data_IF_964690954418
#
_entry.id   IF_964690954418
#
_cell.length_a   1.000
_cell.length_b   1.000
_cell.length_c   1.000
_cell.angle_alpha   90.00
_cell.angle_beta   90.00
_cell.angle_gamma   90.00
#
_symmetry.space_group_name_H-M   'P 1'
#
loop_
_entity.id
_entity.type
_entity.pdbx_description
1 polymer ?
#
# COMPACT_ATOMS: atom_id res chain seq x y z
N UNK A 1 -73.62 47.41 -12.65
CA UNK A 1 -73.30 47.79 -11.19
C UNK A 1 -72.49 47.38 -10.53
N UNK A 2 -71.66 47.87 -9.72
CA UNK A 2 -70.36 48.20 -9.39
C UNK A 2 -69.51 46.93 -8.31
N UNK A 3 -68.40 46.94 -8.24
CA UNK A 3 -67.35 45.83 -7.64
C UNK A 3 -67.48 46.20 -6.04
N UNK A 4 -67.06 45.82 -5.40
CA UNK A 4 -65.45 44.88 -4.75
C UNK A 4 -65.57 43.67 -3.91
N UNK A 5 -64.63 42.82 -4.25
CA UNK A 5 -63.89 42.75 -2.88
C UNK A 5 -62.64 41.52 -3.52
N UNK A 6 -61.64 40.91 -3.50
CA UNK A 6 -60.44 41.00 -2.85
C UNK A 6 -60.08 39.85 -1.59
N UNK A 7 -59.44 39.05 -2.51
CA UNK A 7 -58.93 37.92 -1.70
C UNK A 7 -57.09 37.81 -2.07
N UNK A 8 -56.90 37.57 -0.81
CA UNK A 8 -55.24 37.81 -0.71
C UNK A 8 -54.29 36.88 -2.03
N UNK A 9 -53.50 37.48 -2.43
CA UNK A 9 -52.32 37.20 -3.39
C UNK A 9 -51.36 35.65 -2.47
N UNK A 10 -51.55 34.90 -2.92
CA UNK A 10 -50.55 33.71 -2.62
C UNK A 10 -49.40 34.67 -2.80
N UNK A 11 -48.34 34.45 -1.89
CA UNK A 11 -46.70 34.76 -1.90
C UNK A 11 -45.92 33.80 -3.41
N UNK A 12 -45.49 34.27 -4.34
CA UNK A 12 -44.67 33.82 -5.22
C UNK A 12 -43.39 32.54 -4.72
N UNK A 13 -43.91 31.67 -5.00
CA UNK A 13 -43.26 30.29 -4.39
C UNK A 13 -41.78 30.31 -4.91
N UNK A 14 -40.81 30.04 -3.62
CA UNK A 14 -39.23 30.27 -3.70
C UNK A 14 -38.78 30.06 -4.77
N UNK A 15 -38.37 30.84 -5.89
CA UNK A 15 -37.42 30.40 -6.98
C UNK A 15 -36.49 29.39 -6.60
N UNK A 16 -36.52 28.09 -7.48
CA UNK A 16 -35.55 27.36 -7.25
C UNK A 16 -33.77 27.79 -6.95
N UNK A 17 -32.96 27.61 -5.98
CA UNK A 17 -31.86 28.18 -5.90
C UNK A 17 -30.92 28.33 -7.21
N UNK A 18 -30.89 29.49 -7.95
CA UNK A 18 -30.09 29.67 -8.73
C UNK A 18 -28.94 28.41 -9.05
N UNK A 19 -28.60 27.73 -10.00
CA UNK A 19 -27.73 27.04 -10.26
C UNK A 19 -26.00 27.96 -9.94
N UNK A 20 -25.32 27.57 -9.25
CA UNK A 20 -24.35 28.05 -9.11
C UNK A 20 -22.95 27.79 -10.13
N UNK A 21 -22.55 28.79 -10.82
CA UNK A 21 -21.13 28.00 -11.61
C UNK A 21 -20.61 27.89 -11.12
N UNK A 22 -19.92 27.99 -10.22
CA UNK A 22 -18.86 27.65 -9.48
C UNK A 22 -18.37 26.43 -8.65
N UNK A 23 -19.87 25.73 -8.73
CA UNK A 23 -19.75 24.67 -8.20
C UNK A 23 -19.16 23.62 -9.47
N UNK A 24 -19.34 23.71 -10.78
CA UNK A 24 -18.89 23.26 -11.86
C UNK A 24 -17.82 22.76 -12.03
N UNK A 25 -16.84 24.63 -12.08
CA UNK A 25 -15.49 24.38 -11.79
C UNK A 25 -14.59 23.31 -11.16
N UNK A 26 -15.09 23.15 -10.05
CA UNK A 26 -14.65 22.30 -9.15
C UNK A 26 -14.48 20.66 -9.83
N UNK A 27 -15.87 20.34 -10.25
CA UNK A 27 -15.91 19.15 -11.27
C UNK A 27 -15.10 18.28 -11.80
N UNK A 28 -14.73 19.26 -12.84
CA UNK A 28 -13.57 18.85 -13.51
C UNK A 28 -11.45 18.85 -13.00
N UNK A 29 -11.72 19.39 -11.71
CA UNK A 29 -10.27 19.77 -11.06
C UNK A 29 -10.22 18.58 -11.33
N UNK A 30 -10.38 17.17 -10.99
CA UNK A 30 -9.65 16.23 -10.46
C UNK A 30 -9.00 15.54 -11.74
N UNK A 31 -9.24 15.85 -12.60
CA UNK A 31 -8.95 15.33 -14.39
C UNK A 31 -8.04 15.64 -14.39
N UNK A 32 -7.57 16.40 -13.84
CA UNK A 32 -6.06 17.08 -13.78
C UNK A 32 -5.01 16.91 -12.94
N UNK A 33 -5.25 16.12 -11.62
CA UNK A 33 -4.28 15.74 -10.88
C UNK A 33 -3.58 14.74 -10.73
N UNK A 34 -2.25 15.17 -10.50
CA UNK A 34 -1.62 13.82 -10.56
C UNK A 34 -1.40 12.83 -9.89
N UNK A 35 -2.05 13.27 -9.08
CA UNK A 35 -2.09 12.14 -7.31
C UNK A 35 -3.67 11.85 -6.97
N UNK A 36 -4.30 10.88 -7.88
CA UNK A 36 -5.35 10.04 -7.10
C UNK A 36 -5.37 9.12 -6.02
N UNK A 37 -6.01 9.52 -4.72
CA UNK A 37 -6.01 8.83 -3.68
C UNK A 37 -7.55 8.79 -3.40
N UNK A 38 -7.70 7.36 -2.86
CA UNK A 38 -8.76 6.46 -3.31
C UNK A 38 -8.47 5.96 -1.79
N UNK A 39 -7.97 6.11 -0.52
CA UNK A 39 -8.19 6.04 0.74
C UNK A 39 -9.39 6.60 1.64
N UNK A 40 -9.35 5.79 2.29
CA UNK A 40 -10.56 6.29 3.23
C UNK A 40 -12.16 6.69 2.34
N UNK A 41 -12.33 6.27 0.91
CA UNK A 41 -13.56 6.90 0.02
C UNK A 41 -14.81 5.57 0.79
N UNK A 42 -15.76 6.03 1.09
CA UNK A 42 -16.93 5.75 1.25
C UNK A 42 -18.15 5.86 -0.39
N UNK A 43 -17.71 4.80 -1.32
CA UNK A 43 -18.18 4.86 -2.46
C UNK A 43 -19.69 4.11 -2.68
N UNK A 44 -20.05 3.99 -1.47
CA UNK A 44 -21.43 3.22 -1.24
C UNK A 44 -21.65 2.13 -2.31
N UNK A 45 -22.45 1.91 -2.90
CA UNK A 45 -22.86 0.33 -3.58
C UNK A 45 -21.96 0.48 -4.85
N UNK A 46 -21.01 1.41 -5.22
CA UNK A 46 -20.68 1.22 -6.53
C UNK A 46 -18.91 0.23 -6.51
N UNK A 47 -19.00 0.37 -5.08
CA UNK A 47 -17.16 0.01 -4.92
C UNK A 47 -15.94 0.62 -5.50
N UNK A 48 -14.84 0.59 -4.16
CA UNK A 48 -13.65 1.82 -4.51
C UNK A 48 -12.95 1.72 -5.93
N UNK A 49 -12.70 -0.01 -6.14
CA UNK A 49 -12.18 0.11 -7.38
C UNK A 49 -12.74 0.12 -8.89
N UNK A 50 -14.20 0.31 -8.61
CA UNK A 50 -15.43 0.53 -9.84
C UNK A 50 -15.13 2.76 -9.93
N UNK A 51 -15.05 3.09 -8.66
CA UNK A 51 -14.83 4.67 -8.77
C UNK A 51 -13.51 4.79 -9.26
N UNK A 52 -12.37 4.43 -8.49
CA UNK A 52 -11.24 4.27 -9.04
C UNK A 52 -11.33 4.34 -10.67
N UNK A 53 -11.84 2.98 -11.32
CA UNK A 53 -11.46 3.04 -12.65
C UNK A 53 -12.38 4.21 -13.50
N UNK A 54 -13.69 4.53 -12.74
CA UNK A 54 -14.19 5.76 -13.49
C UNK A 54 -13.70 7.19 -13.33
N UNK A 55 -13.15 6.97 -12.45
CA UNK A 55 -12.11 7.90 -12.50
C UNK A 55 -10.76 8.27 -13.12
N UNK A 56 -9.75 7.10 -13.37
CA UNK A 56 -8.94 6.99 -14.62
C UNK A 56 -9.22 7.35 -15.98
N UNK A 57 -10.59 6.45 -15.85
CA UNK A 57 -10.75 6.34 -17.96
C UNK A 57 -11.16 7.58 -18.14
N UNK A 58 -11.25 8.76 -16.95
CA UNK A 58 -11.40 10.28 -17.53
C UNK A 58 -9.86 11.24 -17.28
N UNK A 59 -9.53 10.53 -16.47
CA UNK A 59 -8.22 10.99 -16.43
C UNK A 59 -7.52 11.89 -17.81
N UNK A 60 -7.27 13.31 -17.16
CA UNK A 60 -6.56 13.71 -18.36
C UNK A 60 -4.89 14.03 -18.50
N UNK A 61 -4.83 13.59 -16.95
CA UNK A 61 -3.05 14.06 -16.39
C UNK A 61 -2.47 12.32 -16.65
N UNK A 62 -1.33 12.46 -16.83
CA UNK A 62 -1.22 11.69 -16.00
C UNK A 62 -0.84 11.43 -14.33
N UNK A 63 -0.87 10.05 -14.17
CA UNK A 63 -0.76 9.68 -12.74
C UNK A 63 0.78 9.26 -11.88
N UNK A 64 0.96 10.33 -11.27
CA UNK A 64 2.10 10.11 -10.43
C UNK A 64 2.13 9.07 -9.00
N UNK A 65 1.06 9.48 -8.60
CA UNK A 65 1.15 8.57 -7.40
C UNK A 65 -0.39 7.95 -7.62
N UNK A 66 -0.84 6.98 -6.87
CA UNK A 66 -1.59 6.26 -6.82
C UNK A 66 -2.59 5.20 -5.46
N UNK A 67 -3.62 6.07 -5.28
CA UNK A 67 -3.48 4.73 -3.44
C UNK A 67 -4.96 4.36 -3.39
N UNK A 68 -5.21 3.07 -3.18
CA UNK A 68 -6.17 3.04 -3.02
C UNK A 68 -6.65 1.65 -1.67
N UNK A 69 -7.75 1.61 -0.89
CA UNK A 69 -8.52 1.03 -0.06
C UNK A 69 -9.41 0.54 -0.36
N UNK A 70 -9.36 -0.90 -0.20
CA UNK A 70 -10.60 -1.73 -0.35
C UNK A 70 -10.66 -2.61 0.79
N UNK A 71 -10.17 -2.29 1.82
CA UNK A 71 -10.20 -3.04 3.33
C UNK A 71 -11.43 -2.87 3.63
N UNK A 72 -12.42 -2.36 3.52
CA UNK A 72 -14.05 -1.99 3.67
C UNK A 72 -14.75 -1.57 3.14
N UNK A 73 -16.10 -2.57 3.19
CA UNK A 73 -15.85 -3.62 2.86
C UNK A 73 -14.82 -4.77 2.20
N UNK A 74 -14.53 -5.73 2.59
CA UNK A 74 -13.17 -6.71 1.32
C UNK A 74 -13.58 -6.53 0.27
N UNK A 75 -12.88 -6.25 -0.51
CA UNK A 75 -13.18 -6.49 -2.13
C UNK A 75 -13.90 -7.84 -2.42
N UNK A 76 -15.10 -8.43 -2.82
CA UNK A 76 -15.14 -9.75 -3.21
C UNK A 76 -14.16 -10.29 -4.38
N UNK A 77 -13.69 -11.45 -4.56
CA UNK A 77 -12.26 -12.33 -4.94
C UNK A 77 -13.15 -12.19 -6.68
N UNK A 78 -14.36 -12.05 -7.07
CA UNK A 78 -15.12 -11.86 -8.26
C UNK A 78 -14.39 -10.15 -8.62
N UNK A 79 -14.21 -8.91 -8.09
CA UNK A 79 -13.56 -7.93 -8.58
C UNK A 79 -11.94 -7.81 -8.54
N UNK A 80 -11.22 -9.09 -8.67
CA UNK A 80 -9.85 -9.13 -8.46
C UNK A 80 -9.81 -8.76 -10.37
N UNK A 81 -10.24 -9.46 -11.30
CA UNK A 81 -9.66 -9.19 -12.42
C UNK A 81 -9.71 -8.03 -12.94
N UNK A 82 -10.78 -6.83 -12.01
CA UNK A 82 -11.08 -5.23 -12.54
C UNK A 82 -10.05 -4.32 -12.13
N UNK A 83 -9.47 -5.00 -10.69
CA UNK A 83 -8.36 -4.34 -10.32
C UNK A 83 -7.22 -4.76 -10.84
N UNK A 84 -7.15 -6.28 -11.60
CA UNK A 84 -5.89 -6.11 -12.56
C UNK A 84 -6.01 -5.22 -13.83
N UNK A 85 -7.43 -4.97 -14.20
CA UNK A 85 -7.96 -4.14 -15.43
C UNK A 85 -6.85 -2.91 -15.18
N UNK A 86 -7.25 -2.16 -13.50
CA UNK A 86 -7.15 -0.90 -13.22
C UNK A 86 -5.56 -0.47 -12.92
N UNK A 87 -4.75 -2.07 -12.77
CA UNK A 87 -3.24 -1.66 -12.35
C UNK A 87 -2.45 -1.85 -13.89
N UNK A 88 -2.69 -2.81 -14.75
CA UNK A 88 -2.30 -2.40 -16.00
C UNK A 88 -2.98 -0.85 -16.65
N UNK A 89 -3.83 -0.54 -16.25
CA UNK A 89 -4.38 0.93 -16.82
C UNK A 89 -3.03 1.72 -15.95
N UNK A 90 -2.73 1.78 -15.31
CA UNK A 90 -1.99 2.10 -14.15
C UNK A 90 -0.39 2.21 -14.52
N UNK A 91 -0.08 1.10 -15.72
CA UNK A 91 1.33 0.59 -15.79
C UNK A 91 2.07 1.36 -17.36
N UNK A 92 3.05 1.87 -17.26
CA UNK A 92 3.61 2.32 -18.46
C UNK A 92 3.29 1.54 -20.10
N UNK A 93 2.67 2.44 -21.35
CA UNK A 93 3.11 3.74 -21.30
C UNK A 93 2.29 5.06 -20.67
N UNK A 94 1.05 4.58 -20.03
CA UNK A 94 0.10 5.77 -20.27
C UNK A 94 0.20 6.55 -18.72
N UNK A 95 1.09 6.01 -17.86
CA UNK A 95 1.10 7.32 -16.66
C UNK A 95 2.73 6.49 -16.19
N UNK A 96 2.91 7.80 -15.61
CA UNK A 96 4.54 7.37 -14.88
C UNK A 96 4.26 8.04 -13.88
N UNK A 97 4.12 6.33 -13.40
CA UNK A 97 3.96 6.28 -11.90
C UNK A 97 5.44 5.90 -10.72
N UNK A 98 5.21 6.74 -9.98
CA UNK A 98 5.71 7.00 -8.79
C UNK A 98 5.70 6.76 -7.36
N UNK A 99 3.93 6.22 -7.20
CA UNK A 99 3.80 5.86 -5.79
C UNK A 99 2.73 5.10 -6.12
N UNK A 100 3.17 4.29 -5.73
CA UNK A 100 1.54 3.25 -5.27
C UNK A 100 1.40 2.75 -3.89
N UNK A 101 0.20 3.19 -3.63
CA UNK A 101 -0.61 2.40 -1.93
C UNK A 101 -1.23 1.85 -2.24
N UNK A 102 -1.22 0.29 -2.00
CA UNK A 102 -2.70 -0.59 -1.94
C UNK A 102 -2.80 -1.12 -0.72
N UNK A 103 -4.22 -0.74 0.04
CA UNK A 103 -4.62 -2.25 0.91
C UNK A 103 -5.88 -2.64 0.49
N UNK A 104 -5.38 -3.76 0.36
CA UNK A 104 -6.42 -4.89 -0.48
C UNK A 104 -6.15 -6.65 0.01
N UNK A 105 -7.03 -6.91 1.50
CA UNK A 105 -6.96 -7.68 1.76
C UNK A 105 -7.20 -9.28 0.88
N UNK A 106 -6.14 -10.08 0.64
CA UNK A 106 -6.23 -10.94 -0.18
C UNK A 106 -5.85 -10.96 -1.20
N UNK A 107 -5.95 -10.05 -2.09
CA UNK A 107 -5.67 -9.55 -3.24
C UNK A 107 -4.14 -10.40 -3.92
N UNK A 108 -3.80 -11.24 -4.82
CA UNK A 108 -3.14 -11.71 -5.79
C UNK A 108 -2.34 -10.13 -6.03
N UNK A 109 -1.35 -9.78 -5.79
CA UNK A 109 -0.57 -8.04 -7.06
C UNK A 109 -0.39 -8.99 -8.11
N UNK A 110 -1.05 -7.95 -9.23
CA UNK A 110 -0.42 -8.52 -10.38
C UNK A 110 0.70 -7.66 -11.03
N UNK A 111 1.26 -8.76 -11.85
CA UNK A 111 2.91 -8.81 -12.20
C UNK A 111 2.91 -7.19 -13.20
N UNK A 112 2.40 -6.41 -13.49
CA UNK A 112 1.96 -5.11 -13.88
C UNK A 112 2.62 -4.40 -13.15
N UNK A 113 2.33 -4.24 -11.54
CA UNK A 113 2.96 -3.03 -10.67
C UNK A 113 4.49 -3.37 -10.82
N UNK A 114 5.38 -4.62 -10.91
CA UNK A 114 6.36 -4.79 -11.45
C UNK A 114 7.28 -4.10 -12.50
N UNK A 115 6.16 -3.93 -13.67
CA UNK A 115 6.64 -2.99 -14.68
C UNK A 115 6.67 -1.73 -14.77
N UNK A 116 6.44 -1.22 -13.83
CA UNK A 116 6.63 0.42 -13.25
C UNK A 116 7.93 0.78 -13.09
N UNK A 117 8.84 1.27 -14.13
CA UNK A 117 9.97 1.54 -14.34
C UNK A 117 10.34 2.74 -13.01
N UNK A 118 8.91 3.77 -13.45
CA UNK A 118 9.61 5.14 -12.37
C UNK A 118 9.14 4.96 -10.82
N UNK A 119 8.92 3.47 -10.75
CA UNK A 119 8.33 3.86 -9.36
C UNK A 119 9.27 3.47 -8.18
N UNK A 120 9.13 4.53 -7.32
CA UNK A 120 10.22 4.94 -6.05
C UNK A 120 9.41 4.51 -4.89
N UNK A 121 8.06 4.21 -4.60
CA UNK A 121 7.29 3.88 -3.91
C UNK A 121 6.34 2.90 -3.70
N UNK A 122 6.45 1.52 -2.92
CA UNK A 122 5.51 0.40 -3.21
C UNK A 122 5.20 0.19 -2.01
N UNK A 123 4.04 0.49 -1.32
CA UNK A 123 3.14 0.31 -0.13
C UNK A 123 1.63 -0.95 -0.31
N UNK A 124 2.04 -2.19 0.21
CA UNK A 124 1.16 -3.05 -0.09
C UNK A 124 0.49 -3.55 1.67
N UNK A 125 -0.42 -3.48 1.67
CA UNK A 125 -1.32 -3.98 2.94
C UNK A 125 -2.30 -5.24 2.29
N UNK A 126 -2.28 -5.74 2.94
CA UNK A 126 -2.98 -7.46 3.34
C UNK A 126 -2.90 -8.02 1.89
N UNK A 127 -1.96 -7.57 0.88
CA UNK A 127 -1.88 -8.25 -0.26
C UNK A 127 -1.23 -9.72 -0.24
N UNK A 128 -0.82 -10.56 -1.28
CA UNK A 128 -0.03 -11.43 -1.59
C UNK A 128 0.70 -10.96 -2.71
N UNK A 129 2.01 -11.38 -2.65
CA UNK A 129 3.09 -11.42 -4.20
C UNK A 129 2.58 -11.88 -4.61
N UNK A 130 3.05 -12.13 -6.37
CA UNK A 130 2.75 -13.11 -7.04
C UNK A 130 4.22 -14.34 -6.96
N UNK A 131 3.45 -14.94 -7.00
CA UNK A 131 4.52 -16.21 -6.49
C UNK A 131 5.93 -16.46 -7.65
N UNK A 132 6.92 -16.56 -6.59
CA UNK A 132 8.06 -16.46 -8.03
C UNK A 132 8.24 -17.75 -8.47
N UNK A 133 7.65 -17.28 -9.97
CA UNK A 133 8.04 -18.36 -10.59
C UNK A 133 9.35 -17.88 -11.12
N UNK A 134 10.58 -18.78 -11.35
CA UNK A 134 11.49 -18.58 -11.52
C UNK A 134 11.98 -17.79 -13.16
N UNK A 135 12.27 -16.77 -13.00
CA UNK A 135 12.40 -15.28 -13.93
C UNK A 135 11.66 -14.75 -14.25
N UNK A 136 10.29 -14.99 -13.19
CA UNK A 136 9.68 -13.51 -13.46
C UNK A 136 9.84 -12.42 -12.19
N UNK A 137 9.96 -13.06 -11.06
CA UNK A 137 11.27 -11.65 -10.41
C UNK A 137 12.41 -11.32 -10.63
N UNK A 138 13.26 -11.76 -11.40
CA UNK A 138 14.76 -11.98 -11.52
C UNK A 138 14.48 -11.29 -12.68
N UNK A 139 13.28 -10.60 -13.27
CA UNK A 139 13.42 -9.79 -14.72
C UNK A 139 12.72 -8.59 -14.53
N UNK A 140 12.24 -8.62 -13.18
CA UNK A 140 11.14 -7.04 -12.67
C UNK A 140 11.96 -5.94 -12.91
N UNK A 141 11.62 -4.67 -13.49
CA UNK A 141 12.82 -3.57 -13.59
C UNK A 141 12.42 -2.50 -12.47
N UNK A 142 11.90 -3.32 -11.59
CA UNK A 142 11.94 -1.92 -10.30
C UNK A 142 13.07 -1.15 -10.01
N UNK A 143 14.27 -0.73 -10.62
CA UNK A 143 15.27 -0.12 -10.20
C UNK A 143 15.28 0.86 -10.03
N UNK A 144 14.46 1.73 -9.96
CA UNK A 144 14.37 3.04 -9.15
C UNK A 144 13.30 3.12 -7.73
N UNK A 145 13.12 1.70 -7.45
CA UNK A 145 12.52 1.46 -6.08
C UNK A 145 13.67 1.83 -4.95
N UNK A 146 12.56 2.63 -3.99
CA UNK A 146 13.88 3.54 -3.16
C UNK A 146 12.99 3.16 -1.73
N UNK A 147 11.97 2.76 -1.68
CA UNK A 147 11.01 2.90 -0.78
C UNK A 147 10.20 1.52 -0.76
N UNK A 148 10.54 0.20 -0.11
CA UNK A 148 9.25 -0.69 0.09
C UNK A 148 8.41 -0.98 1.89
N UNK A 149 7.34 -1.16 1.33
CA UNK A 149 6.41 -1.60 3.04
C UNK A 149 5.80 -2.14 2.29
N UNK A 150 6.01 -3.53 3.21
CA UNK A 150 5.21 -4.27 2.89
C UNK A 150 4.46 -5.00 4.65
N UNK A 151 2.91 -4.65 4.53
CA UNK A 151 2.43 -5.26 5.71
C UNK A 151 1.16 -6.54 5.19
N UNK A 152 2.15 -8.03 5.90
CA UNK A 152 1.02 -8.74 6.05
C UNK A 152 -0.14 -9.09 6.82
N UNK A 153 -1.47 -9.13 6.73
CA UNK A 153 -2.20 -8.79 7.67
C UNK A 153 -3.30 -10.61 8.00
N UNK A 154 -3.91 -9.96 9.24
CA UNK A 154 -3.89 -11.18 9.87
C UNK A 154 -4.95 -12.32 8.43
N UNK A 155 -5.64 -11.83 7.73
CA UNK A 155 -6.66 -12.39 6.69
C UNK A 155 -5.89 -13.37 5.56
N UNK A 156 -4.25 -12.89 5.98
CA UNK A 156 -3.28 -13.70 5.49
C UNK A 156 -2.41 -14.65 5.66
N UNK A 157 -2.91 -14.70 6.90
CA UNK A 157 -2.58 -16.57 7.73
C UNK A 157 -2.75 -17.59 6.77
N UNK A 158 -3.90 -18.08 6.31
CA UNK A 158 -3.41 -19.62 5.58
C UNK A 158 -3.05 -19.57 4.42
N UNK A 159 -2.41 -18.41 3.87
CA UNK A 159 -1.77 -18.25 2.64
C UNK A 159 0.10 -17.36 3.09
N UNK A 160 -0.01 -17.21 3.94
CA UNK A 160 1.71 -16.78 4.11
C UNK A 160 2.41 -18.42 4.70
N UNK A 161 3.32 -18.78 3.40
CA UNK A 161 3.94 -19.72 3.73
C UNK A 161 5.34 -19.42 3.01
N UNK A 162 6.48 -20.14 3.19
CA UNK A 162 8.14 -19.75 2.62
C UNK A 162 7.84 -19.63 1.90
N UNK A 163 7.20 -19.40 0.43
CA UNK A 163 7.12 -18.90 -1.02
C UNK A 163 6.53 -17.64 -1.07
N UNK A 164 5.64 -17.22 -0.02
CA UNK A 164 5.85 -15.73 0.40
C UNK A 164 6.71 -14.85 0.06
N UNK A 165 7.34 -15.43 1.67
CA UNK A 165 8.83 -14.94 1.74
C UNK A 165 9.89 -14.87 1.41
N UNK A 166 10.23 -15.80 0.21
CA UNK A 166 10.96 -16.03 -0.92
C UNK A 166 10.70 -14.93 -2.48
N UNK A 167 9.18 -14.68 -1.98
CA UNK A 167 8.75 -14.13 -3.25
C UNK A 167 9.02 -12.50 -2.85
N UNK A 168 8.87 -12.09 -1.59
CA UNK A 168 9.63 -11.25 -1.32
C UNK A 168 11.34 -10.64 -0.78
N UNK A 169 11.84 -11.67 -0.56
CA UNK A 169 13.33 -11.58 -1.00
C UNK A 169 13.37 -11.77 -2.13
N UNK A 170 13.15 -12.11 -3.59
CA UNK A 170 13.30 -11.81 -4.65
C UNK A 170 12.88 -10.21 -5.36
N UNK A 171 11.75 -9.93 -4.76
CA UNK A 171 11.56 -8.57 -4.57
C UNK A 171 12.54 -7.34 -4.47
N UNK A 172 13.14 -7.60 -3.19
CA UNK A 172 14.24 -6.99 -2.49
C UNK A 172 15.34 -6.96 -3.22
N UNK A 173 15.72 -8.89 -3.90
CA UNK A 173 16.96 -8.60 -4.65
C UNK A 173 16.94 -7.87 -5.70
N UNK A 174 15.59 -7.75 -6.62
CA UNK A 174 15.28 -6.80 -7.62
C UNK A 174 15.31 -5.38 -7.66
N UNK A 175 15.81 -4.87 -6.51
CA UNK A 175 15.72 -3.55 -6.03
C UNK A 175 16.88 -2.89 -5.72
N UNK A 176 17.99 -2.59 -6.61
CA UNK A 176 19.59 -2.70 -6.05
C UNK A 176 19.92 -1.04 -5.37
N UNK A 177 18.64 -0.48 -5.48
CA UNK A 177 18.72 0.91 -5.30
C UNK A 177 17.51 1.29 -3.76
N UNK A 178 16.94 0.08 -3.51
CA UNK A 178 16.35 0.17 -1.79
C UNK A 178 17.31 1.01 -0.76
N UNK A 179 16.51 1.99 0.04
CA UNK A 179 17.08 2.43 0.59
C UNK A 179 16.26 2.46 1.72
N UNK A 180 15.27 2.32 2.09
CA UNK A 180 13.79 1.95 3.06
C UNK A 180 13.02 1.08 3.08
N UNK A 181 13.22 -0.33 3.95
CA UNK A 181 12.49 -1.83 3.55
C UNK A 181 11.21 -1.34 5.17
N UNK A 182 10.18 -1.52 5.27
CA UNK A 182 9.51 -2.05 6.23
C UNK A 182 8.55 -3.13 6.08
N UNK A 183 9.36 -4.23 6.89
CA UNK A 183 8.23 -5.29 6.61
C UNK A 183 7.30 -5.53 8.04
N UNK A 184 6.10 -5.50 7.71
CA UNK A 184 5.06 -5.81 8.72
C UNK A 184 4.44 -7.13 8.71
N UNK A 185 4.34 -8.27 9.70
CA UNK A 185 3.79 -9.64 9.82
C UNK A 185 2.70 -9.91 10.68
N UNK A 186 1.61 -9.40 10.93
CA UNK A 186 0.36 -9.38 11.47
C UNK A 186 -0.16 -10.60 12.35
N UNK A 187 0.17 -11.56 11.36
CA UNK A 187 -0.31 -13.31 11.83
C UNK A 187 1.18 -13.86 12.73
N UNK A 188 0.87 -14.78 13.26
CA UNK A 188 1.51 -15.94 13.99
C UNK A 188 2.23 -16.80 12.95
N UNK A 189 3.11 -16.61 12.65
CA UNK A 189 3.95 -17.82 11.05
C UNK A 189 4.97 -18.21 11.62
N UNK A 190 5.18 -19.34 11.58
CA UNK A 190 6.39 -20.59 12.17
C UNK A 190 7.17 -20.74 10.83
N UNK A 191 8.51 -20.52 12.05
CA UNK A 191 9.85 -21.41 10.86
C UNK A 191 10.22 -20.45 9.29
N UNK A 192 9.85 -19.26 9.48
CA UNK A 192 9.49 -18.40 8.19
C UNK A 192 11.48 -17.36 8.10
N UNK A 193 12.03 -17.99 7.28
CA UNK A 193 13.16 -17.06 7.23
C UNK A 193 12.81 -15.82 6.09
N UNK A 194 13.16 -14.53 6.24
CA UNK A 194 13.45 -13.30 5.46
C UNK A 194 14.96 -13.39 4.72
N UNK A 195 15.18 -13.40 3.82
CA UNK A 195 16.58 -13.00 3.32
C UNK A 195 16.68 -11.65 2.43
N UNK A 196 17.12 -10.99 3.20
CA UNK A 196 17.65 -9.55 2.32
C UNK A 196 18.43 -8.73 1.64
N UNK A 197 18.95 -8.75 0.42
CA UNK A 197 19.51 -8.63 -0.45
C UNK A 197 19.70 -7.09 -0.61
N UNK A 198 19.76 -6.14 0.09
CA UNK A 198 19.66 -5.26 -0.39
C UNK A 198 21.03 -3.76 -0.24
N UNK A 199 21.96 -3.52 -0.58
CA UNK A 199 23.25 -3.15 -0.18
C UNK A 199 23.00 -1.79 -0.20
N UNK A 200 22.01 -1.21 -0.55
CA UNK A 200 22.00 1.16 -0.28
C UNK A 200 20.95 0.94 1.15
N UNK A 201 20.60 -0.23 1.67
CA UNK A 201 19.40 -0.34 2.79
C UNK A 201 19.86 0.74 4.07
N UNK A 202 19.28 1.86 4.45
CA UNK A 202 19.57 2.78 5.41
C UNK A 202 18.85 3.00 6.49
N UNK A 203 17.44 2.09 5.86
CA UNK A 203 16.36 2.39 7.03
C UNK A 203 15.72 1.01 6.94
N UNK A 204 15.24 0.36 8.28
CA UNK A 204 14.63 -0.91 8.11
C UNK A 204 13.96 -0.98 9.00
N UNK A 205 12.63 -1.60 8.67
CA UNK A 205 12.04 -2.03 10.04
C UNK A 205 11.50 -3.00 9.95
N UNK A 206 11.73 -3.90 11.05
CA UNK A 206 11.11 -5.56 11.00
C UNK A 206 9.78 -5.79 11.96
N UNK A 207 8.51 -5.70 12.04
CA UNK A 207 8.05 -6.04 12.80
C UNK A 207 7.16 -7.94 12.71
N UNK A 208 7.19 -8.32 13.28
CA UNK A 208 6.83 -9.52 13.30
C UNK A 208 5.66 -10.10 15.01
N UNK A 209 4.71 -11.14 14.71
CA UNK A 209 4.54 -11.70 16.18
C UNK A 209 4.85 -13.13 16.19
N UNK A 210 5.53 -13.71 15.69
CA UNK A 210 6.32 -15.32 15.71
C UNK A 210 7.36 -14.80 16.21
N UNK A 211 7.58 -15.94 17.01
CA UNK A 211 9.31 -16.05 18.06
C UNK A 211 10.16 -16.60 17.36
N UNK A 212 9.84 -17.19 16.65
CA UNK A 212 10.60 -17.90 15.70
C UNK A 212 11.15 -17.47 14.21
N UNK A 213 10.72 -16.30 14.13
CA UNK A 213 11.10 -15.72 12.31
C UNK A 213 12.33 -15.23 12.91
N UNK A 214 13.04 -15.65 11.61
CA UNK A 214 14.59 -15.41 10.45
C UNK A 214 14.64 -14.14 10.05
N UNK A 215 15.79 -13.31 10.26
CA UNK A 215 15.86 -12.63 9.08
C UNK A 215 17.47 -12.81 8.52
N UNK A 216 17.74 -12.77 7.66
CA UNK A 216 19.42 -13.03 7.35
C UNK A 216 19.97 -12.33 5.65
N UNK A 217 20.79 -11.18 5.88
CA UNK A 217 21.54 -10.83 5.58
C UNK A 217 22.22 -11.56 4.12
N UNK A 218 22.09 -11.20 2.99
CA UNK A 218 22.56 -12.13 1.99
C UNK A 218 24.67 -11.46 1.58
N UNK A 219 24.13 -10.28 2.46
CA UNK A 219 25.69 -9.31 1.72
C UNK A 219 26.31 -8.96 3.30
N UNK A 220 27.43 -8.26 2.86
CA UNK A 220 27.88 -7.72 3.57
C UNK A 220 26.70 -6.38 4.03
N UNK A 221 26.55 -6.27 5.69
CA UNK A 221 25.37 -5.59 6.30
C UNK A 221 25.35 -4.20 5.87
N UNK A 222 24.40 -3.77 5.28
CA UNK A 222 24.17 -2.87 4.57
C UNK A 222 24.51 -1.63 5.91
N UNK A 223 25.21 -0.18 5.82
CA UNK A 223 25.09 0.63 6.64
C UNK A 223 23.79 1.47 6.53
N UNK A 224 23.41 0.90 7.66
CA UNK A 224 21.62 1.07 8.43
C UNK A 224 22.40 2.59 8.96
N UNK A 225 21.73 3.92 9.11
CA UNK A 225 21.33 4.47 9.39
C UNK A 225 20.28 4.46 10.42
N UNK A 226 19.19 3.93 10.51
CA UNK A 226 18.00 3.29 11.58
C UNK A 226 17.63 1.93 10.85
N UNK A 227 17.87 1.14 12.53
CA UNK A 227 16.84 0.19 12.53
C UNK A 227 15.82 -0.05 13.57
N UNK A 228 14.99 -0.72 13.23
CA UNK A 228 13.70 -1.14 14.26
C UNK A 228 13.45 -2.31 14.11
N UNK A 229 13.53 -3.46 15.18
CA UNK A 229 12.95 -4.72 15.10
C UNK A 229 12.23 -4.73 16.21
N UNK A 230 10.93 -5.21 16.37
CA UNK A 230 9.91 -5.87 17.05
C UNK A 230 9.42 -6.94 16.76
N UNK A 231 9.79 -7.91 17.08
CA UNK A 231 9.98 -9.16 17.50
C UNK A 231 9.06 -9.51 18.87
N UNK A 232 8.40 -10.56 18.70
CA UNK A 232 7.48 -11.23 19.97
C UNK A 232 8.71 -11.33 21.14
N UNK A 233 9.04 -11.18 21.94
CA UNK A 233 10.01 -11.63 23.32
C UNK A 233 9.13 -12.90 23.81
N UNK A 234 8.81 -13.91 23.24
CA UNK A 234 8.53 -14.70 24.79
C UNK A 234 9.72 -14.92 25.53
N UNK A 235 9.90 -14.52 26.45
CA UNK A 235 10.51 -14.98 28.00
C UNK A 235 9.88 -16.61 28.12
N UNK A 236 10.46 -17.21 27.19
CA UNK A 236 10.06 -18.92 27.97
C UNK A 236 10.01 -18.70 29.34
N UNK A 237 8.83 -18.79 30.49
CA UNK A 237 8.47 -19.17 31.16
C UNK A 237 9.37 -20.29 31.39
N UNK A 238 10.28 -20.20 32.19
CA UNK A 238 10.85 -21.52 33.31
C UNK A 238 9.30 -21.57 34.03
N UNK A 239 8.93 -22.62 34.17
CA UNK A 239 8.12 -23.27 35.01
C UNK A 239 7.82 -22.00 36.59
N UNK A 240 7.33 -21.37 36.01
CA UNK A 240 7.05 -20.62 37.83
C UNK A 240 7.09 -19.37 37.57
N UNK A 241 5.77 -18.62 36.67
CA UNK A 241 5.18 -17.16 37.94
C UNK A 241 5.35 -16.24 36.56
N UNK A 242 4.67 -15.30 36.41
CA UNK A 242 4.68 -13.53 36.30
C UNK A 242 4.78 -13.27 35.21
N UNK A 243 3.11 -12.72 34.45
CA UNK A 243 3.86 -11.59 32.92
C UNK A 243 4.34 -10.51 33.53
N UNK A 244 5.87 -10.26 32.71
CA UNK A 244 6.29 -8.53 32.04
C UNK A 244 6.44 -8.43 31.25
N UNK A 245 5.67 -7.49 30.79
CA UNK A 245 5.37 -6.97 29.36
C UNK A 245 6.73 -5.79 29.29
N UNK A 246 7.94 -6.35 28.48
CA UNK A 246 8.56 -5.45 29.00
C UNK A 246 8.98 -4.72 26.90
N UNK A 247 8.67 -3.75 27.00
CA UNK A 247 8.79 -2.72 25.31
C UNK A 247 10.10 -2.36 25.33
N UNK A 248 10.98 -3.43 24.44
CA UNK A 248 12.43 -2.67 24.60
C UNK A 248 12.44 -2.12 22.70
N UNK A 249 12.96 -0.57 23.17
CA UNK A 249 13.56 -0.28 21.37
C UNK A 249 15.01 0.11 21.65
N UNK A 250 15.66 -1.30 21.01
CA UNK A 250 17.14 -1.27 20.85
C UNK A 250 16.98 0.06 19.52
N UNK A 251 18.07 0.77 19.56
CA UNK A 251 18.62 1.96 18.90
C UNK A 251 20.39 1.73 18.47
N UNK A 252 20.64 1.25 17.34
CA UNK A 252 21.36 0.73 17.30
C UNK A 252 22.06 2.51 16.19
N UNK A 253 23.00 2.80 17.17
CA UNK A 253 23.16 3.94 16.61
C UNK A 253 25.11 3.59 15.67
N UNK A 254 25.28 3.73 14.24
CA UNK A 254 26.39 3.34 14.37
C UNK A 254 27.61 4.95 14.57
N UNK A 255 28.15 4.03 15.40
CA UNK A 255 29.62 4.50 15.92
C UNK A 255 30.59 5.14 14.91
N UNK A 256 31.29 6.45 14.70
CA UNK A 256 31.69 7.22 13.94
C UNK A 256 33.53 6.43 14.07
N UNK A 257 33.56 5.94 12.91
CA UNK A 257 35.01 5.90 12.77
C UNK A 257 36.21 7.14 13.12
N UNK A 258 36.89 6.34 14.36
CA UNK A 258 37.83 7.14 14.68
C UNK A 258 39.48 6.98 13.39
N UNK A 259 40.11 7.73 12.85
CA UNK A 259 41.20 8.17 12.49
C UNK A 259 42.29 8.70 13.08
N UNK A 260 43.32 7.29 13.85
CA UNK A 260 44.60 8.35 14.09
C UNK A 260 45.50 7.23 14.94
#
# INVERSE_FOLDING_TARGET
>A
MIQPRGGPRDPPSPRHPRRRPHLRAWRHRWRHLPVPDFRRCSVGRLGVVSAAQSVLLRHLAQVEDFALDGSSPPLPEADHPRLDDLLIHLSPPRHALKGLVLNLPSYKLHSSVFSCVNLDYLEVKGCLLPGSTPGLVASLPLLHLTRLRVHYTRELEPHLNSAQFDALAALISGCPGLEQLVVIVGPEVAGVKLKIAAPRLRQLEIRARSADWMVEFQSLLPDLAQAKLQLPFFCYAQEGGVEASANFTEHFAGGEAGVA
#
